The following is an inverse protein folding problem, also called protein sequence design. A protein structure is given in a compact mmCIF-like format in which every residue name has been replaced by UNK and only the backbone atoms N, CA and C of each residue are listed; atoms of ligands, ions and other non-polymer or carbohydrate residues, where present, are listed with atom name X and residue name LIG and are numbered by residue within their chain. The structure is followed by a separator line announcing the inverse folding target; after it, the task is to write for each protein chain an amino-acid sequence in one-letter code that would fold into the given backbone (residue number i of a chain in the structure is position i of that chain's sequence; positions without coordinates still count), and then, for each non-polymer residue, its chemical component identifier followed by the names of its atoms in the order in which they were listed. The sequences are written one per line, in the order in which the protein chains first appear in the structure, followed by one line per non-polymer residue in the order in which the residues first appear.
data_IF_474624412516
#
_entry.id   IF_474624412516
#
_cell.length_a   1.000
_cell.length_b   1.000
_cell.length_c   1.000
_cell.angle_alpha   90.00
_cell.angle_beta   90.00
_cell.angle_gamma   90.00
#
_symmetry.space_group_name_H-M   'P 1'
#
loop_
_entity.id
_entity.type
_entity.pdbx_description
1 polymer ?
#
# COMPACT_ATOMS: atom_id res chain seq x y z
N UNK A 1 -38.60 33.36 -9.08
CA UNK A 1 -37.23 33.22 -8.77
C UNK A 1 -36.57 33.30 -10.55
N UNK A 2 -35.91 34.23 -10.78
CA UNK A 2 -35.01 34.40 -12.31
C UNK A 2 -34.04 33.52 -12.22
N UNK A 3 -33.85 32.65 -13.26
CA UNK A 3 -32.48 32.25 -13.80
C UNK A 3 -32.06 33.34 -14.38
N UNK A 4 -30.02 33.53 -14.01
CA UNK A 4 -29.34 34.72 -14.55
C UNK A 4 -28.28 33.84 -16.01
N UNK A 5 -28.64 34.43 -16.55
CA UNK A 5 -27.52 34.01 -17.38
C UNK A 5 -26.19 34.28 -17.67
N UNK A 6 -24.75 34.35 -17.48
CA UNK A 6 -23.63 34.86 -17.53
C UNK A 6 -23.21 34.09 -18.58
N UNK A 7 -22.08 34.86 -19.22
CA UNK A 7 -21.41 34.59 -20.43
C UNK A 7 -20.14 34.00 -20.06
N UNK A 8 -19.96 33.03 -20.53
CA UNK A 8 -18.54 31.77 -20.34
C UNK A 8 -17.43 32.52 -21.44
N UNK A 9 -16.11 32.99 -21.38
CA UNK A 9 -15.33 32.76 -22.45
C UNK A 9 -14.43 31.32 -22.49
N UNK A 10 -14.40 31.00 -23.67
CA UNK A 10 -13.88 29.31 -23.72
C UNK A 10 -12.54 29.71 -23.29
N UNK A 11 -11.83 30.52 -23.68
CA UNK A 11 -10.54 30.76 -23.33
C UNK A 11 -10.04 30.66 -22.21
N UNK A 12 -10.72 31.62 -21.63
CA UNK A 12 -10.72 31.92 -19.94
C UNK A 12 -10.64 30.61 -19.07
N UNK A 13 -11.43 29.80 -19.54
CA UNK A 13 -12.11 28.79 -18.88
C UNK A 13 -11.05 27.65 -18.82
N UNK A 14 -10.42 27.71 -20.37
CA UNK A 14 -9.13 26.82 -20.52
C UNK A 14 -8.18 27.10 -19.69
N UNK A 15 -7.86 28.45 -19.70
CA UNK A 15 -6.89 28.99 -18.85
C UNK A 15 -6.95 28.17 -17.42
N UNK A 16 -7.81 28.40 -16.83
CA UNK A 16 -8.56 28.11 -15.31
C UNK A 16 -7.79 27.14 -15.19
N UNK A 17 -8.79 25.91 -16.42
CA UNK A 17 -8.53 24.39 -16.08
C UNK A 17 -6.89 23.60 -15.95
N UNK A 18 -6.30 25.05 -16.77
CA UNK A 18 -4.81 24.40 -17.11
C UNK A 18 -3.94 24.86 -16.03
N UNK A 19 -4.46 25.81 -15.46
CA UNK A 19 -3.42 26.32 -14.01
C UNK A 19 -3.87 25.46 -12.51
N UNK A 20 -4.84 25.18 -12.68
CA UNK A 20 -5.69 24.00 -11.63
C UNK A 20 -5.14 22.89 -11.85
N UNK A 21 -4.86 22.39 -12.57
CA UNK A 21 -4.11 20.99 -12.58
C UNK A 21 -2.77 21.05 -12.56
N UNK A 22 -2.03 22.40 -13.36
CA UNK A 22 -0.64 22.67 -13.30
C UNK A 22 -0.84 22.56 -11.17
N UNK A 23 -1.16 23.58 -10.70
CA UNK A 23 -1.11 23.00 -9.65
C UNK A 23 -1.53 22.10 -8.46
N UNK A 24 -2.47 21.63 -8.96
CA UNK A 24 -2.83 20.51 -8.33
C UNK A 24 -1.27 19.28 -8.72
N UNK A 25 -0.95 19.26 -9.68
CA UNK A 25 0.23 17.81 -10.17
C UNK A 25 1.31 18.50 -9.46
N UNK A 26 1.80 20.21 -9.54
CA UNK A 26 2.32 20.15 -8.35
C UNK A 26 2.66 19.94 -6.87
N UNK A 27 1.27 20.30 -6.29
CA UNK A 27 1.30 19.92 -5.01
C UNK A 27 1.61 17.93 -4.73
N UNK A 28 0.89 17.31 -5.59
CA UNK A 28 0.75 16.04 -5.76
C UNK A 28 2.54 15.52 -5.75
N UNK A 29 3.23 16.51 -6.25
CA UNK A 29 4.71 16.08 -6.53
C UNK A 29 5.30 16.98 -5.24
N UNK A 30 5.02 17.56 -4.78
CA UNK A 30 5.68 18.17 -3.50
C UNK A 30 5.09 16.92 -2.23
N UNK A 31 4.55 16.43 -2.41
CA UNK A 31 3.81 15.37 -1.50
C UNK A 31 4.66 14.23 -1.67
N UNK A 32 5.35 13.44 -2.61
CA UNK A 32 5.80 12.20 -3.20
C UNK A 32 7.17 12.90 -2.43
N UNK A 33 7.93 13.99 -2.86
CA UNK A 33 8.80 14.45 -2.80
C UNK A 33 9.30 14.15 -1.75
N UNK A 34 8.52 15.06 -0.65
CA UNK A 34 8.37 14.50 0.89
C UNK A 34 8.55 12.97 1.51
N UNK A 35 8.04 12.16 1.15
CA UNK A 35 7.88 10.68 0.88
C UNK A 35 9.42 10.28 1.08
N UNK A 36 9.56 11.03 -0.35
CA UNK A 36 11.63 10.21 -0.85
C UNK A 36 12.59 10.60 0.00
N UNK A 37 12.82 11.63 0.07
CA UNK A 37 13.62 12.78 0.88
C UNK A 37 13.45 11.78 2.62
N UNK A 38 12.23 11.97 3.34
CA UNK A 38 12.24 10.97 4.44
C UNK A 38 12.70 9.69 4.42
N UNK A 39 12.10 8.66 3.21
CA UNK A 39 12.40 7.59 3.09
C UNK A 39 14.40 6.97 2.79
N UNK A 40 14.54 8.34 2.27
CA UNK A 40 16.19 8.20 1.77
C UNK A 40 16.81 8.33 3.54
N UNK A 41 16.50 9.57 3.83
CA UNK A 41 17.17 9.65 5.34
C UNK A 41 16.52 8.88 6.38
N UNK A 42 15.84 8.05 6.62
CA UNK A 42 15.74 7.06 7.18
C UNK A 42 16.31 5.83 7.25
N UNK A 43 16.29 5.25 5.68
CA UNK A 43 17.07 4.19 5.42
C UNK A 43 18.88 4.29 5.94
N UNK A 44 19.43 5.89 5.27
CA UNK A 44 20.35 6.12 5.22
C UNK A 44 20.92 6.25 7.04
N UNK A 45 20.45 6.45 7.84
CA UNK A 45 20.69 6.22 9.00
C UNK A 45 19.91 5.59 10.17
N UNK A 46 19.65 4.39 9.34
CA UNK A 46 19.03 3.20 9.93
C UNK A 46 20.31 2.51 10.36
N UNK A 47 20.36 1.81 12.20
CA UNK A 47 21.59 0.81 12.23
C UNK A 47 20.58 -0.66 12.28
N UNK A 48 20.78 -1.49 10.99
CA UNK A 48 20.53 -2.91 11.36
C UNK A 48 20.48 -3.46 12.72
N UNK A 49 19.30 -3.89 12.74
CA UNK A 49 19.14 -5.00 14.29
C UNK A 49 19.13 -6.52 14.15
N UNK A 50 20.09 -7.24 14.16
CA UNK A 50 19.94 -8.89 13.89
C UNK A 50 18.99 -9.68 14.73
N UNK A 51 18.38 -9.00 16.04
CA UNK A 51 17.69 -9.93 16.71
C UNK A 51 16.33 -8.67 16.33
N UNK A 52 15.86 -8.04 15.85
CA UNK A 52 14.83 -7.41 15.80
C UNK A 52 13.30 -8.47 15.98
N UNK A 53 13.06 -7.71 17.27
CA UNK A 53 11.82 -7.95 17.56
C UNK A 53 11.06 -6.46 17.44
N UNK A 54 10.02 -6.39 16.14
CA UNK A 54 9.13 -5.12 15.82
C UNK A 54 8.14 -5.64 15.22
N UNK A 55 7.17 -5.14 15.69
CA UNK A 55 5.50 -5.53 15.04
C UNK A 55 5.11 -4.31 14.22
N UNK A 56 4.52 -4.56 13.23
CA UNK A 56 3.80 -3.77 12.64
C UNK A 56 2.33 -4.19 11.69
N UNK A 57 1.58 -3.41 11.65
CA UNK A 57 0.34 -3.44 11.16
C UNK A 57 0.31 -3.98 9.33
N UNK A 58 -0.04 -5.73 9.44
CA UNK A 58 -0.05 -6.66 8.31
C UNK A 58 -1.52 -6.35 8.15
N UNK A 59 -1.95 -5.94 6.59
CA UNK A 59 -2.45 -5.12 6.20
C UNK A 59 -3.88 -6.44 5.79
N UNK A 60 -3.26 -8.25 5.67
CA UNK A 60 -3.93 -9.12 5.50
C UNK A 60 -4.76 -9.69 6.72
N UNK A 61 -3.68 -9.22 7.90
CA UNK A 61 -3.81 -9.83 9.34
C UNK A 61 -4.91 -8.51 10.49
N UNK A 62 -5.54 -7.81 9.48
CA UNK A 62 -6.28 -7.06 10.23
C UNK A 62 -8.21 -7.33 10.45
N UNK A 63 -8.16 -6.92 11.93
CA UNK A 63 -9.93 -6.98 12.24
C UNK A 63 -10.17 -5.85 13.15
N UNK A 64 -11.42 -5.56 12.83
CA UNK A 64 -12.30 -4.31 13.72
C UNK A 64 -13.11 -4.72 14.60
N UNK A 65 -12.55 -5.26 16.11
CA UNK A 65 -13.35 -5.74 17.06
C UNK A 65 -14.82 -5.39 17.27
N UNK A 66 -15.04 -3.84 17.17
CA UNK A 66 -16.63 -4.02 16.80
C UNK A 66 -17.62 -4.18 15.76
N UNK A 67 -16.65 -4.91 15.02
CA UNK A 67 -17.60 -5.63 13.63
C UNK A 67 -17.31 -7.20 13.40
N UNK A 68 -16.41 -7.49 14.41
CA UNK A 68 -15.74 -8.95 13.88
C UNK A 68 -15.05 -9.23 14.94
N UNK A 69 -15.18 -10.92 15.26
CA UNK A 69 -14.31 -11.09 16.56
C UNK A 69 -12.99 -11.61 15.65
N UNK A 70 -11.50 -11.71 16.25
CA UNK A 70 -10.55 -12.30 15.98
C UNK A 70 -10.65 -13.45 15.65
N UNK A 71 -10.83 -14.40 15.80
CA UNK A 71 -11.29 -16.26 15.27
C UNK A 71 -11.89 -16.02 14.20
N UNK A 72 -13.46 -15.56 13.61
CA UNK A 72 -13.59 -15.09 12.73
C UNK A 72 -12.76 -14.89 11.88
N UNK A 73 -12.19 -13.83 11.68
CA UNK A 73 -11.58 -12.92 10.93
C UNK A 73 -10.60 -13.54 10.19
N UNK A 74 -9.33 -14.27 11.23
CA UNK A 74 -8.66 -15.19 10.97
C UNK A 74 -9.18 -16.89 10.65
N UNK A 75 -9.78 -16.81 10.18
CA UNK A 75 -10.89 -18.21 9.90
C UNK A 75 -11.16 -18.10 8.79
N UNK A 76 -11.38 -16.66 8.14
CA UNK A 76 -12.10 -16.23 6.59
C UNK A 76 -10.60 -16.29 5.57
N UNK A 77 -9.70 -15.78 6.28
CA UNK A 77 -8.07 -15.43 5.70
C UNK A 77 -7.67 -16.60 5.48
N UNK A 78 -7.61 -17.37 6.48
CA UNK A 78 -6.60 -18.17 6.71
C UNK A 78 -7.00 -19.50 5.96
N UNK A 79 -6.45 -20.19 4.83
CA UNK A 79 -7.06 -21.35 4.17
C UNK A 79 -6.64 -22.23 5.33
N UNK A 80 -7.37 -23.64 5.57
CA UNK A 80 -7.28 -24.70 6.62
C UNK A 80 -7.05 -24.18 8.02
N UNK A 81 -7.56 -23.04 8.40
CA UNK A 81 -7.75 -22.43 9.83
C UNK A 81 -8.19 -23.48 10.71
N UNK A 82 -9.18 -24.25 10.67
CA UNK A 82 -9.83 -25.26 11.03
C UNK A 82 -9.25 -26.18 11.59
N UNK A 83 -8.11 -26.95 10.56
CA UNK A 83 -7.89 -27.74 10.45
C UNK A 83 -6.05 -28.04 11.30
N UNK A 84 -5.26 -26.59 11.34
CA UNK A 84 -4.68 -26.58 11.97
C UNK A 84 -4.51 -27.10 13.16
N UNK A 85 -3.64 -27.72 13.65
CA UNK A 85 -3.16 -28.12 15.23
C UNK A 85 -3.35 -26.79 16.06
N UNK A 86 -3.75 -27.03 17.18
CA UNK A 86 -4.19 -25.79 18.23
C UNK A 86 -2.74 -24.83 18.61
N UNK A 87 -1.74 -25.32 19.00
CA UNK A 87 -0.18 -24.60 18.74
C UNK A 87 -0.06 -23.34 17.80
N UNK A 88 -0.81 -24.64 16.79
CA UNK A 88 -0.41 -23.33 15.02
C UNK A 88 -1.37 -22.45 15.02
N UNK A 89 -2.34 -22.67 15.35
CA UNK A 89 -3.38 -21.59 15.18
C UNK A 89 -3.95 -20.83 16.34
N UNK A 90 -3.05 -21.03 17.41
CA UNK A 90 -2.56 -19.87 18.56
C UNK A 90 -1.37 -18.79 17.74
N UNK A 91 -0.19 -19.51 17.21
CA UNK A 91 0.63 -18.83 16.65
C UNK A 91 -0.10 -17.87 15.44
N UNK A 92 -0.87 -17.91 14.40
CA UNK A 92 -1.28 -17.80 13.52
C UNK A 92 -2.46 -16.06 14.49
N UNK A 93 -2.77 -16.66 15.30
CA UNK A 93 -3.86 -15.57 15.88
C UNK A 93 -2.86 -14.61 16.50
N UNK A 94 -1.96 -14.66 16.76
CA UNK A 94 -0.87 -13.29 17.28
C UNK A 94 -0.42 -12.88 16.58
N UNK A 95 -0.69 -13.21 15.16
CA UNK A 95 -0.16 -12.22 14.07
C UNK A 95 -1.50 -11.39 13.62
N UNK A 96 -2.60 -11.48 14.03
CA UNK A 96 -3.57 -11.37 13.97
C UNK A 96 -4.06 -9.71 15.08
N UNK A 97 -4.42 -8.30 14.38
CA UNK A 97 -4.10 -7.11 15.37
C UNK A 97 -5.94 -6.33 14.81
N UNK A 98 -5.99 -6.24 16.11
CA UNK A 98 -7.34 -5.34 16.31
C UNK A 98 -6.91 -4.09 16.14
N UNK A 99 -7.88 -3.14 14.71
CA UNK A 99 -7.48 -2.28 14.49
C UNK A 99 -8.64 -1.21 14.15
N UNK A 100 -9.29 0.09 14.90
CA UNK A 100 -10.57 0.83 14.44
C UNK A 100 -10.76 1.04 12.81
N UNK A 101 -11.32 0.60 12.43
CA UNK A 101 -11.60 0.74 10.74
C UNK A 101 -12.98 1.70 10.31
N UNK A 102 -13.01 2.67 10.30
CA UNK A 102 -14.11 3.61 9.88
C UNK A 102 -14.21 4.24 8.07
N UNK A 103 -15.13 3.78 7.87
CA UNK A 103 -15.68 4.41 6.68
C UNK A 103 -15.73 5.49 6.09
N UNK A 104 -14.29 6.13 5.20
CA UNK A 104 -14.19 7.39 4.67
C UNK A 104 -14.34 7.02 3.16
N UNK A 105 -15.41 8.73 3.16
CA UNK A 105 -15.61 9.23 2.06
C UNK A 105 -14.87 9.56 0.76
N UNK A 106 -13.86 10.57 1.35
CA UNK A 106 -12.67 10.29 0.77
C UNK A 106 -12.09 8.94 0.16
N UNK A 107 -12.04 8.00 0.38
CA UNK A 107 -11.47 6.48 0.02
C UNK A 107 -13.30 5.72 -0.46
N UNK A 108 -13.88 6.23 -1.24
CA UNK A 108 -15.14 5.83 -1.55
C UNK A 108 -15.78 4.66 -0.46
N UNK A 109 -15.83 5.30 0.83
CA UNK A 109 -16.49 4.35 1.98
C UNK A 109 -15.62 3.64 2.19
N UNK A 110 -14.51 3.05 1.60
CA UNK A 110 -13.49 1.94 2.44
C UNK A 110 -13.51 2.31 4.14
N UNK A 111 -13.58 1.02 4.70
CA UNK A 111 -12.97 1.67 5.99
C UNK A 111 -11.49 1.05 6.41
N UNK A 112 -11.34 2.50 6.83
CA UNK A 112 -10.03 2.98 6.99
C UNK A 112 -9.49 3.49 8.75
N UNK A 113 -8.08 3.59 8.71
CA UNK A 113 -7.42 4.07 9.88
C UNK A 113 -6.65 5.64 9.17
N UNK A 114 -7.15 6.50 9.94
CA UNK A 114 -6.25 7.59 9.38
C UNK A 114 -5.04 7.97 10.64
N UNK A 115 -4.59 7.67 10.97
CA UNK A 115 -3.57 7.32 12.32
C UNK A 115 -2.29 6.51 12.06
N UNK A 116 -2.30 5.24 11.25
CA UNK A 116 -1.90 4.57 11.26
C UNK A 116 -1.70 3.77 9.40
N UNK A 117 -0.11 3.60 8.92
CA UNK A 117 0.01 3.03 7.83
C UNK A 117 -0.32 1.65 8.12
N UNK A 118 -0.23 0.55 7.07
CA UNK A 118 0.17 -0.47 6.73
C UNK A 118 0.64 -1.41 6.04
N UNK A 119 1.33 -2.17 6.34
CA UNK A 119 1.90 -3.38 5.89
C UNK A 119 1.73 -4.29 4.51
N UNK A 120 1.74 -4.61 3.24
CA UNK A 120 1.15 -5.44 2.56
C UNK A 120 2.41 -6.52 1.81
N UNK A 121 2.73 -7.68 2.24
CA UNK A 121 3.61 -8.81 1.81
C UNK A 121 3.30 -9.00 0.94
N UNK A 122 3.69 -9.47 -0.68
CA UNK A 122 3.78 -10.44 -1.54
C UNK A 122 3.94 -11.59 -1.00
N UNK A 123 3.04 -13.15 -1.57
CA UNK A 123 3.04 -14.56 -0.99
C UNK A 123 4.65 -14.81 -1.22
N UNK A 124 5.65 -14.17 -2.33
CA UNK A 124 6.61 -14.57 -2.54
C UNK A 124 7.82 -14.16 -1.56
N UNK A 125 7.19 -12.94 -0.47
CA UNK A 125 8.11 -12.25 0.45
C UNK A 125 8.43 -12.70 1.67
N UNK A 126 8.95 -13.43 2.65
CA UNK A 126 8.88 -14.05 3.84
C UNK A 126 9.09 -12.69 4.82
N UNK A 127 7.81 -11.97 5.55
CA UNK A 127 8.02 -11.11 5.92
C UNK A 127 8.90 -11.11 7.55
N UNK A 128 8.85 -12.22 7.60
CA UNK A 128 10.00 -12.46 9.33
C UNK A 128 11.49 -13.04 9.49
N UNK A 129 11.88 -12.24 7.92
CA UNK A 129 13.32 -12.12 7.71
C UNK A 129 13.57 -10.86 8.40
N UNK A 130 15.13 -11.09 9.05
CA UNK A 130 15.34 -9.80 9.92
C UNK A 130 15.57 -8.87 8.78
N UNK A 131 16.09 -8.95 7.45
CA UNK A 131 16.48 -7.94 6.40
C UNK A 131 15.08 -7.21 6.50
N UNK A 132 14.07 -7.98 6.06
CA UNK A 132 12.17 -7.50 5.57
C UNK A 132 12.23 -6.69 6.83
N UNK A 133 12.21 -7.28 7.73
CA UNK A 133 11.47 -6.55 9.32
C UNK A 133 12.25 -5.25 9.68
N UNK A 134 13.63 -5.36 9.55
CA UNK A 134 14.57 -3.78 9.38
C UNK A 134 14.18 -2.87 8.66
N UNK A 135 14.07 -3.00 7.57
CA UNK A 135 13.51 -2.46 6.44
C UNK A 135 12.13 -1.64 6.64
N UNK A 136 11.15 -2.52 7.07
CA UNK A 136 9.87 -2.50 7.59
C UNK A 136 9.87 -1.26 9.01
N UNK A 137 10.71 -1.50 9.45
CA UNK A 137 11.09 -1.00 11.08
C UNK A 137 11.46 0.53 10.52
N UNK A 138 12.50 1.19 9.53
CA UNK A 138 12.73 2.42 9.75
C UNK A 138 11.45 2.88 8.72
N UNK A 139 11.01 2.32 7.80
CA UNK A 139 9.93 2.68 7.05
C UNK A 139 8.67 3.31 7.60
N UNK A 140 8.48 3.21 8.89
CA UNK A 140 7.31 2.81 10.11
C UNK A 140 7.43 4.67 9.63
N UNK A 141 8.56 5.56 10.03
CA UNK A 141 8.74 7.11 10.32
C UNK A 141 7.99 7.69 8.67
N UNK A 142 7.74 6.94 7.99
CA UNK A 142 6.84 7.52 6.78
C UNK A 142 5.70 7.77 6.96
N UNK A 143 4.77 6.73 7.87
CA UNK A 143 3.57 7.29 8.60
C UNK A 143 2.90 8.78 8.92
N UNK A 144 3.74 9.55 9.74
CA UNK A 144 4.20 11.03 10.17
C UNK A 144 3.74 11.82 8.55
N UNK A 145 4.56 11.18 7.66
CA UNK A 145 4.94 12.43 6.54
C UNK A 145 3.29 12.03 5.33
N UNK A 146 2.86 10.66 5.63
CA UNK A 146 1.64 10.65 4.79
C UNK A 146 0.40 11.37 5.68
N UNK A 147 0.72 10.93 7.01
CA UNK A 147 -0.44 12.25 8.05
C UNK A 147 -0.04 13.74 8.03
N UNK A 148 1.18 14.01 7.64
CA UNK A 148 1.35 15.56 7.21
C UNK A 148 0.48 15.74 5.64
N UNK A 149 0.63 15.33 4.48
CA UNK A 149 0.57 15.07 3.64
C UNK A 149 -0.56 15.29 3.15
N UNK A 150 -1.64 14.27 4.22
CA UNK A 150 -3.32 14.31 4.01
C UNK A 150 -3.54 15.43 5.16
N UNK A 151 -3.26 16.16 6.03
CA UNK A 151 -3.24 17.26 6.77
C UNK A 151 -3.29 18.75 5.74
N UNK A 152 -2.18 18.54 5.19
CA UNK A 152 -1.95 19.89 4.41
C UNK A 152 -2.95 19.73 3.00
N UNK A 153 -3.49 18.29 2.30
CA UNK A 153 -4.37 18.45 1.44
C UNK A 153 -5.12 17.24 1.69
N UNK A 154 -6.42 17.72 1.80
CA UNK A 154 -7.49 16.01 2.16
C UNK A 154 -8.32 15.59 1.27
N UNK A 155 -7.77 16.09 -0.28
CA UNK A 155 -8.73 15.44 -1.31
C UNK A 155 -7.16 14.17 -1.64
N UNK A 156 -6.22 14.18 -1.24
CA UNK A 156 -4.88 13.41 -1.14
C UNK A 156 -5.98 11.74 -1.24
N UNK A 157 -5.65 11.16 -2.20
CA UNK A 157 -6.10 9.55 -1.84
C UNK A 157 -5.28 8.57 -1.29
N UNK A 158 -5.09 7.54 -1.87
CA UNK A 158 -3.90 6.23 -1.33
C UNK A 158 -2.46 7.05 -1.38
N UNK A 159 -1.23 7.21 -0.35
CA UNK A 159 -0.44 7.15 -0.19
C UNK A 159 0.53 5.93 0.37
N UNK A 160 1.56 5.52 -0.74
CA UNK A 160 2.49 4.68 -0.17
C UNK A 160 3.90 4.72 -0.84
N UNK A 161 4.36 3.70 -0.27
CA UNK A 161 6.24 3.22 -0.51
C UNK A 161 5.86 1.84 -0.60
N UNK A 162 6.74 1.43 -2.06
CA UNK A 162 6.88 0.44 -2.30
C UNK A 162 8.55 0.18 -2.00
N UNK A 163 8.61 -0.98 -1.17
CA UNK A 163 10.57 -1.44 -0.77
C UNK A 163 10.66 -2.08 -2.25
N UNK A 164 12.19 -1.60 -2.72
CA UNK A 164 12.76 -2.90 -3.36
C UNK A 164 13.20 -4.62 -2.50
N UNK A 165 12.89 -4.48 -1.65
CA UNK A 165 12.56 -5.53 -0.58
C UNK A 165 11.41 -6.38 -1.18
N UNK A 166 9.98 -5.72 -1.60
CA UNK A 166 8.81 -6.14 -2.13
C UNK A 166 8.04 -5.83 -1.05
N UNK A 167 7.87 -5.55 0.00
CA UNK A 167 6.50 -5.25 0.80
C UNK A 167 6.33 -3.15 0.09
N UNK A 168 5.10 -3.50 0.34
CA UNK A 168 4.03 -1.85 0.06
C UNK A 168 4.12 -1.48 1.78
N UNK A 169 4.34 -0.42 2.14
CA UNK A 169 3.53 0.64 2.94
C UNK A 169 2.36 1.54 2.47
N UNK A 170 1.19 1.14 3.07
CA UNK A 170 -0.17 1.86 2.69
C UNK A 170 -0.56 2.74 4.00
N UNK A 171 -1.10 3.86 3.62
CA UNK A 171 -1.58 4.87 4.31
C UNK A 171 -2.88 5.62 3.14
N UNK A 172 -4.04 5.52 4.20
CA UNK A 172 -4.71 5.23 5.46
C UNK A 172 -4.44 3.69 5.57
N UNK A 173 -4.08 3.46 6.75
CA UNK A 173 -3.91 2.03 7.12
C UNK A 173 -5.25 1.41 6.46
N UNK A 174 -5.67 -0.26 5.92
CA UNK A 174 -6.93 -0.60 5.75
C UNK A 174 -6.75 -1.68 5.02
N UNK A 175 -7.85 -2.94 5.58
CA UNK A 175 -7.31 -4.10 5.78
C UNK A 175 -7.66 -4.33 4.16
N UNK A 176 -6.57 -5.79 3.61
CA UNK A 176 -6.08 -6.11 2.57
C UNK A 176 -7.50 -6.71 1.66
N UNK A 177 -8.30 -6.01 0.47
CA UNK A 177 -9.18 -7.18 0.23
C UNK A 177 -8.83 -7.81 -1.05
N UNK A 178 -9.12 -8.95 -1.34
CA UNK A 178 -9.01 -9.77 -2.42
C UNK A 178 -10.15 -9.25 -3.61
N UNK A 179 -9.88 -9.15 -5.16
CA UNK A 179 -11.02 -8.44 -6.30
C UNK A 179 -12.17 -9.74 -5.66
N UNK A 180 -13.05 -8.80 -5.62
CA UNK A 180 -14.17 -9.72 -5.71
C UNK A 180 -14.76 -10.99 -6.94
N UNK A 181 -13.89 -10.71 -7.91
CA UNK A 181 -14.41 -11.12 -9.19
C UNK A 181 -12.71 -11.78 -9.33
N UNK A 182 -12.07 -12.02 -8.46
CA UNK A 182 -10.78 -13.44 -8.94
C UNK A 182 -11.32 -14.98 -8.45
N UNK A 183 -11.81 -15.36 -9.47
CA UNK A 183 -11.61 -17.49 -8.84
C UNK A 183 -10.36 -17.56 -8.28
N UNK A 184 -9.34 -16.54 -8.61
CA UNK A 184 -8.10 -16.86 -7.61
C UNK A 184 -8.12 -16.87 -6.13
N UNK A 185 -8.43 -17.42 -5.21
CA UNK A 185 -8.38 -17.59 -3.81
C UNK A 185 -7.20 -17.27 -3.66
N UNK A 186 -5.74 -17.02 -4.12
CA UNK A 186 -4.84 -16.04 -3.82
C UNK A 186 -3.99 -14.84 -3.88
N UNK A 187 -3.85 -14.16 -3.11
CA UNK A 187 -2.96 -12.62 -3.47
C UNK A 187 -2.08 -12.62 -3.77
N UNK A 188 -2.14 -12.34 -5.37
CA UNK A 188 -0.39 -12.20 -6.28
C UNK A 188 -0.21 -10.82 -6.22
N UNK A 189 -0.37 -9.70 -5.71
CA UNK A 189 -0.22 -8.64 -6.10
C UNK A 189 1.20 -8.56 -5.10
N UNK A 190 1.91 -8.01 -6.17
CA UNK A 190 3.60 -7.68 -5.69
C UNK A 190 3.37 -5.80 -6.63
N UNK A 191 4.26 -5.10 -5.77
CA UNK A 191 3.78 -3.84 -5.41
C UNK A 191 5.07 -3.80 -6.71
N UNK A 192 5.83 -4.15 -6.85
CA UNK A 192 7.25 -4.38 -8.07
C UNK A 192 7.01 -4.36 -9.26
N UNK A 193 6.03 -5.16 -9.18
CA UNK A 193 4.93 -5.71 -10.74
C UNK A 193 4.49 -4.43 -11.23
N UNK A 194 4.10 -3.41 -10.08
CA UNK A 194 3.38 -2.44 -10.19
C UNK A 194 3.90 -1.28 -11.76
N UNK A 195 2.94 -1.28 -13.03
CA UNK A 195 3.80 -0.41 -14.03
C UNK A 195 4.17 1.39 -13.91
N UNK A 196 3.32 1.62 -12.36
CA UNK A 196 3.93 2.79 -11.84
C UNK A 196 5.50 2.69 -10.66
N UNK A 197 6.12 1.62 -10.15
CA UNK A 197 6.98 1.32 -10.08
C UNK A 197 8.23 1.01 -11.30
N UNK A 198 7.49 -0.05 -12.27
CA UNK A 198 8.81 -0.15 -12.94
C UNK A 198 9.36 1.13 -13.42
N UNK A 199 8.24 2.33 -14.14
CA UNK A 199 8.19 3.67 -14.60
C UNK A 199 9.43 4.24 -13.49
N UNK A 200 9.13 4.24 -12.59
CA UNK A 200 9.98 4.85 -11.59
C UNK A 200 11.67 4.50 -11.74
N UNK A 201 11.19 2.88 -11.28
CA UNK A 201 12.71 2.17 -11.29
C UNK A 201 14.00 2.08 -12.25
N UNK A 202 13.21 2.29 -13.52
CA UNK A 202 14.07 2.32 -14.88
C UNK A 202 13.61 3.00 -15.83
N UNK A 203 14.61 3.41 -16.33
CA UNK A 203 14.06 4.10 -17.90
C UNK A 203 13.63 3.47 -19.04
N UNK A 204 13.19 4.19 -20.19
CA UNK A 204 12.64 3.31 -21.35
C UNK A 204 13.39 2.62 -22.34
N UNK A 205 13.48 1.24 -22.30
CA UNK A 205 14.22 0.50 -23.02
C UNK A 205 13.03 -0.13 -23.87
N UNK A 206 14.18 -0.43 -25.68
CA UNK A 206 14.00 -1.45 -26.50
C UNK A 206 14.51 -2.51 -26.08
N UNK A 207 13.30 -4.00 -26.07
CA UNK A 207 13.90 -5.21 -25.63
C UNK A 207 13.49 -6.06 -26.95
N UNK A 208 14.49 -6.88 -26.73
CA UNK A 208 14.62 -7.93 -28.15
C UNK A 208 14.65 -9.72 -27.13
N UNK A 209 13.08 -10.31 -27.52
CA UNK A 209 13.62 -11.62 -26.35
C UNK A 209 14.06 -12.83 -27.67
N UNK A 210 14.87 -13.48 -27.41
CA UNK A 210 15.66 -14.46 -28.40
C UNK A 210 14.91 -15.58 -27.62
N UNK A 211 14.10 -15.91 -28.61
CA UNK A 211 14.07 -18.10 -27.92
C UNK A 211 14.66 -19.00 -28.29
N UNK A 212 15.38 -19.64 -28.22
CA UNK A 212 15.67 -20.96 -28.25
C UNK A 212 14.70 -22.04 -28.45
N UNK A 213 14.78 -22.67 -29.69
CA UNK A 213 14.47 -23.75 -30.20
C UNK A 213 14.78 -25.02 -30.99
N UNK A 214 16.03 -25.44 -29.92
CA UNK A 214 16.87 -26.06 -30.16
C UNK A 214 16.16 -27.41 -30.03
N UNK A 215 16.86 -28.75 -30.11
CA UNK A 215 15.90 -29.67 -29.76
C UNK A 215 16.28 -30.80 -28.06
N UNK A 216 17.60 -30.03 -27.85
CA UNK A 216 17.69 -30.27 -26.36
C UNK A 216 16.67 -29.69 -25.34
N UNK A 217 16.09 -28.78 -25.92
CA UNK A 217 14.89 -27.87 -25.31
C UNK A 217 13.43 -28.38 -24.44
N UNK A 218 13.27 -29.70 -25.20
CA UNK A 218 11.94 -30.15 -25.21
C UNK A 218 12.26 -30.64 -24.61
N UNK A 219 11.48 -30.92 -23.13
CA UNK A 219 10.99 -31.74 -22.01
C UNK A 219 9.47 -31.89 -22.18
#
# INVERSE_FOLDING_TARGET
MGVKVDSVHPPQLLDYFITDVQNMFKWKREHVERIAVKAEAEAANYTYEPHLLFFDYDAKRLYDGRFEEKYTAAQKATANFRDMKDADRKKELEKWHDLLLTPNIGYNNAPVNMEKSVIHLPVNVYGESVSISNSIKWSSALTQIFRNNKNHDYDLSWQYFCSIDGYLRLFPATKWRLPDHSNANSDLYDCRLQPSFIKAAASPKDVVILLDRSQFTKG
#
